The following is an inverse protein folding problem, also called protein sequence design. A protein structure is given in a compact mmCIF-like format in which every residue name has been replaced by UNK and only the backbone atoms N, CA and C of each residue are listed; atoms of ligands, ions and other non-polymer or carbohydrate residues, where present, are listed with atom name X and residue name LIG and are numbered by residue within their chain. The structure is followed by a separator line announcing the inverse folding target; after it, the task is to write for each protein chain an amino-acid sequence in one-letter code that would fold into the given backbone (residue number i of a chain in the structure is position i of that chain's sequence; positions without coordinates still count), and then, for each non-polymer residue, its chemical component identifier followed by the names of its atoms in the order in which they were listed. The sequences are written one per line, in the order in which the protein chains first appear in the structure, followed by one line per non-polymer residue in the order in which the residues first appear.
data_IF_822828900854
#
_entry.id   IF_822828900854
#
_cell.length_a   1.000
_cell.length_b   1.000
_cell.length_c   1.000
_cell.angle_alpha   90.00
_cell.angle_beta   90.00
_cell.angle_gamma   90.00
#
_symmetry.space_group_name_H-M   'P 1'
#
loop_
_entity.id
_entity.type
_entity.pdbx_description
1 polymer ?
#
# COMPACT_ATOMS: atom_id res chain seq x y z
N UNK A 1 3.40 14.44 -0.80
CA UNK A 1 2.82 13.07 -1.05
C UNK A 1 1.01 12.89 -1.33
N UNK A 2 0.60 13.99 -1.52
CA UNK A 2 -1.01 14.02 -1.62
C UNK A 2 -1.52 13.92 -2.90
N UNK A 3 -0.90 13.49 -3.43
CA UNK A 3 -1.63 13.29 -4.87
C UNK A 3 -1.09 12.60 -6.23
N UNK A 4 0.18 11.54 -5.44
CA UNK A 4 0.21 10.36 -5.80
C UNK A 4 -0.98 9.25 -6.59
N UNK A 5 -0.67 8.85 -7.46
CA UNK A 5 -1.89 7.59 -8.01
C UNK A 5 -0.92 6.54 -8.12
N UNK A 6 0.16 6.12 -7.81
CA UNK A 6 0.60 4.83 -8.23
C UNK A 6 0.79 4.30 -6.31
N UNK A 7 0.43 5.13 -5.68
CA UNK A 7 0.37 4.59 -3.82
C UNK A 7 -1.07 4.58 -3.37
N UNK A 8 -1.44 4.04 -2.67
CA UNK A 8 -2.80 3.74 -1.86
C UNK A 8 -2.42 4.93 -0.51
N UNK A 9 -3.53 5.98 -1.18
CA UNK A 9 -3.90 6.84 0.04
C UNK A 9 -4.24 6.83 1.55
N UNK A 10 -3.54 6.85 2.07
CA UNK A 10 -3.50 7.05 3.65
C UNK A 10 -4.72 8.60 3.95
N UNK A 11 -5.80 8.16 4.23
CA UNK A 11 -7.17 8.93 4.45
C UNK A 11 -7.42 9.72 6.21
N UNK A 12 -7.18 9.01 7.13
CA UNK A 12 -6.96 9.02 8.02
C UNK A 12 -6.00 7.93 8.77
N UNK A 13 -5.73 8.30 9.92
CA UNK A 13 -4.89 7.76 11.96
C UNK A 13 -5.65 8.06 12.65
N UNK A 14 -6.60 6.64 12.87
CA UNK A 14 -7.36 6.36 14.24
C UNK A 14 -6.63 5.65 15.58
N UNK A 15 -6.44 6.31 16.19
CA UNK A 15 -5.41 6.09 17.77
C UNK A 15 -6.82 5.83 18.82
N UNK A 16 -7.40 5.07 19.40
CA UNK A 16 -8.24 4.61 20.12
C UNK A 16 -7.63 5.33 21.53
N UNK A 17 -8.52 6.00 22.39
CA UNK A 17 -8.27 6.22 23.76
C UNK A 17 -8.03 4.95 24.12
N UNK A 18 -6.80 4.84 24.74
CA UNK A 18 -5.93 3.51 25.52
C UNK A 18 -6.71 4.00 27.11
N UNK A 19 -7.58 3.12 27.36
CA UNK A 19 -8.40 2.71 28.98
C UNK A 19 -7.47 3.24 29.57
N UNK A 20 -6.28 2.69 29.28
CA UNK A 20 -4.85 2.32 30.27
C UNK A 20 -4.08 3.60 29.60
N UNK A 21 -3.94 4.57 29.46
CA UNK A 21 -2.33 5.04 29.21
C UNK A 21 -1.63 5.35 30.35
N UNK A 22 -1.04 3.84 29.94
CA UNK A 22 0.75 4.23 31.11
C UNK A 22 1.26 5.03 30.86
N UNK A 23 1.54 6.21 31.31
CA UNK A 23 2.63 6.88 31.50
C UNK A 23 3.60 6.34 31.38
N UNK A 24 4.63 5.74 30.54
CA UNK A 24 5.74 5.42 30.51
C UNK A 24 6.91 6.95 31.23
N UNK A 25 7.39 5.63 32.46
CA UNK A 25 8.64 6.35 33.17
C UNK A 25 9.49 8.18 32.61
N UNK A 26 9.16 7.85 31.11
CA UNK A 26 9.75 8.61 29.90
C UNK A 26 9.56 9.93 29.18
N UNK A 27 7.48 9.79 29.44
CA UNK A 27 7.16 11.19 29.09
C UNK A 27 6.72 10.58 28.02
N UNK A 28 6.86 9.25 27.47
CA UNK A 28 6.45 8.92 25.83
C UNK A 28 4.95 8.17 25.98
N UNK A 29 4.46 8.84 25.29
CA UNK A 29 2.90 8.01 24.73
C UNK A 29 3.16 7.23 24.29
N UNK A 30 2.58 5.80 24.90
CA UNK A 30 2.65 4.31 23.77
C UNK A 30 1.24 4.28 23.56
N UNK A 31 1.58 3.55 21.96
CA UNK A 31 0.21 3.60 21.84
C UNK A 31 -0.15 1.84 21.33
N UNK A 32 -1.15 1.15 22.07
CA UNK A 32 -1.02 -0.20 22.25
C UNK A 32 -1.48 -0.53 20.71
N UNK A 33 -2.44 0.41 20.33
CA UNK A 33 -3.18 0.03 18.48
C UNK A 33 -3.07 1.16 17.78
N UNK A 34 -2.99 1.17 16.67
CA UNK A 34 -3.15 2.40 15.73
C UNK A 34 -3.73 1.88 14.01
N UNK A 35 -5.02 2.61 13.93
CA UNK A 35 -5.64 2.29 13.09
C UNK A 35 -5.43 3.42 11.73
N UNK A 36 -5.46 2.20 10.36
CA UNK A 36 -4.54 3.14 8.84
C UNK A 36 -6.15 3.39 8.22
N UNK A 37 -7.04 4.43 7.65
CA UNK A 37 -8.00 4.53 6.94
C UNK A 37 -6.63 4.87 5.89
N UNK A 38 -7.27 3.73 4.18
CA UNK A 38 -7.18 3.78 3.30
C UNK A 38 -7.66 3.42 2.53
N UNK A 39 -7.24 4.06 1.28
CA UNK A 39 -8.39 3.57 -0.26
C UNK A 39 -8.18 1.72 -0.41
N UNK A 40 -9.60 1.41 -0.37
CA UNK A 40 -9.60 -0.10 -0.63
C UNK A 40 -9.46 -0.19 -2.17
N UNK A 41 -8.75 -1.37 -2.91
CA UNK A 41 -8.44 -1.87 -4.22
C UNK A 41 -8.88 -3.52 -4.29
N UNK A 42 -9.64 -3.43 -5.21
CA UNK A 42 -10.45 -5.11 -5.52
C UNK A 42 -9.03 -6.25 -5.47
N UNK A 43 -8.67 -5.81 -6.21
CA UNK A 43 -7.55 -6.72 -6.98
C UNK A 43 -6.35 -6.47 -6.84
N UNK A 44 -5.38 -7.77 -6.71
CA UNK A 44 -3.96 -7.79 -6.84
C UNK A 44 -3.63 -8.50 -7.68
N UNK A 45 -2.30 -8.30 -8.04
CA UNK A 45 -1.53 -9.38 -8.90
C UNK A 45 -1.76 -10.76 -8.91
N UNK A 46 -1.44 -11.11 -7.46
CA UNK A 46 -1.42 -12.60 -7.11
C UNK A 46 -3.07 -13.26 -7.45
N UNK A 47 -3.76 -12.63 -6.95
CA UNK A 47 -5.40 -13.02 -7.26
C UNK A 47 -5.62 -13.03 -8.78
N UNK A 48 -5.10 -12.25 -9.90
CA UNK A 48 -5.29 -12.54 -11.04
C UNK A 48 -4.43 -13.39 -11.46
N UNK A 49 -3.43 -14.01 -10.95
CA UNK A 49 -2.60 -14.88 -11.38
C UNK A 49 -3.05 -16.25 -11.07
N UNK A 50 -4.14 -16.50 -9.45
CA UNK A 50 -4.18 -17.75 -9.02
C UNK A 50 -5.50 -17.86 -9.36
N UNK A 51 -6.43 -17.37 -9.72
CA UNK A 51 -8.24 -17.44 -10.37
C UNK A 51 -7.89 -18.59 -11.55
N UNK A 52 -8.57 -19.53 -11.20
CA UNK A 52 -8.92 -20.60 -11.87
C UNK A 52 -9.08 -20.42 -13.33
N UNK A 53 -9.07 -19.41 -13.82
CA UNK A 53 -9.21 -18.64 -15.23
C UNK A 53 -8.23 -17.18 -15.56
N UNK A 54 -7.28 -17.87 -15.34
CA UNK A 54 -6.14 -16.93 -15.22
C UNK A 54 -6.42 -15.75 -16.52
N UNK A 55 -6.92 -14.69 -16.53
CA UNK A 55 -6.83 -13.77 -17.33
C UNK A 55 -5.18 -13.51 -18.36
N UNK A 56 -5.51 -14.04 -19.53
CA UNK A 56 -4.30 -13.40 -20.15
C UNK A 56 -4.18 -12.17 -20.22
N UNK A 57 -3.27 -11.60 -19.90
CA UNK A 57 -2.69 -10.20 -20.40
C UNK A 57 -2.19 -10.02 -21.76
N UNK A 58 -2.69 -9.04 -22.48
CA UNK A 58 -2.28 -8.68 -23.92
C UNK A 58 -0.99 -7.92 -23.38
N UNK A 59 -0.12 -7.87 -24.10
CA UNK A 59 1.46 -7.47 -24.44
C UNK A 59 1.27 -5.78 -23.70
N UNK A 60 0.11 -5.25 -24.80
CA UNK A 60 0.36 -3.71 -23.95
C UNK A 60 -0.14 -3.20 -23.04
N UNK A 61 -1.08 -4.49 -21.88
CA UNK A 61 -1.80 -4.51 -20.53
C UNK A 61 -0.34 -4.46 -19.54
N UNK A 62 0.69 -5.27 -20.33
CA UNK A 62 1.37 -5.93 -19.26
C UNK A 62 2.52 -5.02 -19.58
N UNK A 63 2.70 -4.34 -20.43
CA UNK A 63 3.96 -3.35 -20.62
C UNK A 63 3.28 -1.86 -20.03
N UNK A 64 2.04 -1.40 -19.81
CA UNK A 64 1.66 -0.87 -18.95
C UNK A 64 1.51 -0.52 -17.45
N UNK A 65 1.40 -1.67 -16.97
CA UNK A 65 1.54 -2.25 -15.34
C UNK A 65 2.75 -2.23 -15.40
N UNK A 66 3.84 -2.21 -15.59
CA UNK A 66 5.47 -2.69 -15.81
C UNK A 66 5.50 -1.17 -15.57
N UNK A 67 5.08 -0.49 -16.83
CA UNK A 67 5.46 1.01 -16.36
C UNK A 67 4.54 1.82 -15.45
N UNK A 68 3.97 1.84 -14.69
CA UNK A 68 3.43 2.53 -13.41
C UNK A 68 3.62 1.89 -12.58
N UNK A 69 4.14 0.69 -12.40
CA UNK A 69 5.04 -0.36 -10.68
C UNK A 69 6.57 0.83 -11.38
N UNK A 70 7.12 0.87 -12.17
CA UNK A 70 8.34 1.65 -12.22
C UNK A 70 8.39 2.55 -12.10
N UNK A 71 6.83 3.74 -12.58
CA UNK A 71 7.16 4.91 -12.13
C UNK A 71 6.77 4.92 -10.49
N UNK A 72 5.93 4.42 -10.07
CA UNK A 72 5.29 4.23 -8.47
C UNK A 72 7.31 3.64 -7.65
N UNK A 73 7.85 3.01 -8.39
CA UNK A 73 9.26 2.86 -7.28
C UNK A 73 9.84 4.02 -7.75
N UNK A 74 10.11 4.58 -8.57
CA UNK A 74 10.33 5.73 -8.76
C UNK A 74 10.23 7.08 -8.13
N UNK A 75 8.95 6.97 -7.83
CA UNK A 75 7.97 7.97 -6.69
C UNK A 75 8.86 7.62 -5.65
N UNK A 76 9.15 5.99 -5.14
CA UNK A 76 9.42 6.10 -3.45
C UNK A 76 10.88 6.48 -3.37
N UNK A 77 11.57 6.27 -4.65
CA UNK A 77 12.95 6.09 -4.28
C UNK A 77 13.19 7.48 -4.29
N UNK A 78 12.54 8.62 -5.27
CA UNK A 78 13.14 10.28 -5.05
C UNK A 78 12.50 10.46 -4.12
N UNK A 79 11.86 10.05 -2.63
CA UNK A 79 11.24 10.11 -1.57
C UNK A 79 12.27 9.47 0.13
N UNK A 80 13.29 8.65 -0.85
CA UNK A 80 14.10 7.78 0.04
C UNK A 80 13.52 7.00 0.65
N UNK A 81 12.46 6.20 0.05
CA UNK A 81 11.84 5.40 0.42
C UNK A 81 12.35 3.86 -0.25
N UNK A 82 12.84 2.99 0.40
CA UNK A 82 12.56 1.55 -0.03
C UNK A 82 11.56 0.78 0.34
N UNK A 83 10.59 -0.17 -0.83
CA UNK A 83 9.73 -0.73 -0.71
C UNK A 83 9.93 -1.71 0.28
N UNK A 84 11.37 -2.53 0.25
CA UNK A 84 11.69 -3.87 0.35
C UNK A 84 10.58 -4.94 0.65
N UNK A 85 9.27 -5.34 0.20
CA UNK A 85 8.03 -6.16 -0.01
C UNK A 85 7.53 -6.50 -1.28
N UNK A 86 8.83 -6.13 -2.32
CA UNK A 86 7.64 -6.23 -3.97
C UNK A 86 7.43 -7.46 -4.10
N UNK A 87 6.14 -7.81 -4.12
CA UNK A 87 5.67 -8.99 -4.84
C UNK A 87 4.36 -8.87 -5.21
N UNK A 88 3.49 -9.99 -6.33
CA UNK A 88 2.53 -9.30 -6.66
C UNK A 88 1.12 -9.24 -5.94
N UNK A 89 0.90 -9.81 -4.66
CA UNK A 89 0.14 -9.65 -3.60
C UNK A 89 -0.12 -7.96 -3.33
N UNK A 90 1.09 -7.51 -3.62
CA UNK A 90 1.23 -5.95 -3.17
C UNK A 90 1.57 -4.75 -4.17
N UNK A 91 1.27 -5.38 -5.76
CA UNK A 91 0.86 -4.60 -6.60
C UNK A 91 -0.96 -4.90 -7.03
N UNK A 92 -1.21 -3.45 -6.47
CA UNK A 92 -2.71 -3.59 -6.98
C UNK A 92 -3.37 -3.21 -7.94
N UNK A 93 -4.67 -3.87 -8.62
CA UNK A 93 -4.77 -3.19 -9.79
C UNK A 93 -6.27 -2.39 -9.71
N UNK A 94 -6.13 -1.21 -10.09
CA UNK A 94 -7.71 -0.18 -10.04
C UNK A 94 -7.98 -0.49 -11.48
N UNK A 95 -9.59 -0.41 -12.03
CA UNK A 95 -9.58 -0.71 -13.30
C UNK A 95 -10.17 0.76 -14.00
#
# INVERSE_FOLDING_TARGET
MRNNVFTTKLHDIIIPPDEESCMSDNGMETFSEVFMVINYVDLDLKKIFTTNRPKKFADNQVLHILYNLLCGINFLHSANVIHRDLKPSNVLIDK
#
